data_IF_555791254992
#
_entry.id   IF_555791254992
#
_cell.length_a   1.000
_cell.length_b   1.000
_cell.length_c   1.000
_cell.angle_alpha   90.00
_cell.angle_beta   90.00
_cell.angle_gamma   90.00
#
_symmetry.space_group_name_H-M   'P 1'
#
loop_
_entity.id
_entity.type
_entity.pdbx_description
1 polymer ?
#
# COMPACT_ATOMS: atom_id res chain seq x y z
N UNK A 1 27.71 13.00 13.47
CA UNK A 1 27.33 13.19 11.91
C UNK A 1 25.94 13.64 12.36
N UNK A 2 24.77 14.67 11.32
CA UNK A 2 23.36 14.63 11.65
C UNK A 2 22.78 13.84 11.66
N UNK A 3 21.64 13.73 12.19
CA UNK A 3 20.20 12.46 11.91
C UNK A 3 20.21 12.99 10.27
N UNK A 4 19.75 11.62 9.47
CA UNK A 4 19.26 11.56 8.10
C UNK A 4 17.52 12.09 8.01
N UNK A 5 17.62 13.06 7.57
CA UNK A 5 15.91 13.60 7.33
C UNK A 5 15.04 12.53 6.13
N UNK A 6 13.82 12.33 6.72
CA UNK A 6 12.58 11.67 5.76
C UNK A 6 11.58 12.24 6.18
N UNK A 7 11.06 12.46 4.54
CA UNK A 7 9.51 12.81 4.81
C UNK A 7 9.09 12.48 4.13
N UNK A 8 7.54 12.11 4.99
CA UNK A 8 6.56 11.10 4.75
C UNK A 8 5.20 11.70 4.31
N UNK A 9 4.72 12.06 2.95
CA UNK A 9 3.40 12.42 2.54
C UNK A 9 2.36 11.68 3.10
N UNK A 10 2.03 11.89 3.69
CA UNK A 10 0.17 10.82 4.26
C UNK A 10 0.85 10.00 5.39
N UNK A 11 2.16 10.70 6.28
CA UNK A 11 2.42 9.71 7.21
C UNK A 11 1.55 9.68 8.32
N UNK A 12 0.29 10.27 8.89
CA UNK A 12 -1.11 10.01 9.32
C UNK A 12 -1.81 8.80 9.23
N UNK A 13 -1.68 8.16 8.15
CA UNK A 13 -2.65 6.80 7.45
C UNK A 13 -1.75 5.74 8.48
N UNK A 14 -2.78 4.53 8.27
CA UNK A 14 -2.48 3.45 9.04
C UNK A 14 -0.86 2.67 8.63
N UNK A 15 -0.78 2.76 7.20
CA UNK A 15 1.25 2.44 6.96
C UNK A 15 1.55 3.57 7.38
N UNK A 16 1.66 4.84 6.99
CA UNK A 16 2.25 6.11 7.53
C UNK A 16 2.44 6.07 8.95
N UNK A 17 1.55 5.52 9.74
CA UNK A 17 2.00 5.51 11.41
C UNK A 17 3.14 4.76 11.35
N UNK A 18 3.26 3.55 10.91
CA UNK A 18 4.16 2.42 10.92
C UNK A 18 5.67 2.32 10.58
N UNK A 19 5.42 3.56 9.51
CA UNK A 19 6.37 4.34 8.30
C UNK A 19 7.63 5.21 9.93
N UNK A 20 6.26 5.96 9.91
CA UNK A 20 7.10 7.37 11.01
C UNK A 20 7.59 6.59 12.10
N UNK A 21 7.39 5.70 12.73
CA UNK A 21 7.51 5.20 14.12
C UNK A 21 8.46 4.17 13.97
N UNK A 22 8.75 3.46 12.93
CA UNK A 22 10.11 2.97 12.46
C UNK A 22 11.21 4.01 12.36
N UNK A 23 11.30 4.64 11.37
CA UNK A 23 12.66 5.70 11.09
C UNK A 23 12.61 6.40 12.86
N UNK A 24 11.51 6.97 13.19
CA UNK A 24 12.11 7.48 14.80
C UNK A 24 12.46 6.47 15.24
N UNK A 25 12.20 4.95 15.68
CA UNK A 25 12.89 4.51 16.62
C UNK A 25 14.29 4.41 16.11
N UNK A 26 14.71 4.37 14.59
CA UNK A 26 15.81 4.03 14.30
C UNK A 26 16.92 5.69 14.07
N UNK A 27 16.02 6.42 14.84
CA UNK A 27 17.21 7.92 15.08
C UNK A 27 16.91 8.79 13.76
N UNK A 28 15.99 8.65 12.98
CA UNK A 28 16.07 9.76 11.76
C UNK A 28 15.04 11.03 11.95
N UNK A 29 15.60 12.04 11.34
CA UNK A 29 14.74 12.89 11.80
C UNK A 29 14.00 12.80 10.98
N UNK A 30 11.95 12.75 11.32
CA UNK A 30 10.98 12.35 10.34
C UNK A 30 10.06 13.85 10.13
N UNK A 31 10.06 14.01 8.93
CA UNK A 31 8.96 15.23 8.13
C UNK A 31 7.51 14.41 8.16
N UNK A 32 6.51 14.81 8.57
CA UNK A 32 5.16 14.01 8.20
C UNK A 32 4.55 15.25 7.11
N UNK A 33 4.07 14.97 6.31
CA UNK A 33 2.97 15.81 5.26
C UNK A 33 1.46 15.76 6.10
N UNK A 34 0.75 16.51 6.06
CA UNK A 34 -0.47 15.82 6.23
C UNK A 34 -1.38 17.23 6.55
N UNK A 35 -2.66 16.73 5.63
CA UNK A 35 -4.13 17.74 5.84
C UNK A 35 -4.39 17.96 6.89
N UNK A 36 -4.40 17.50 7.85
CA UNK A 36 -4.77 17.73 9.11
C UNK A 36 -3.53 18.61 9.86
N UNK A 37 -3.62 19.34 10.65
CA UNK A 37 -2.60 20.08 11.69
C UNK A 37 -2.43 18.74 12.88
N UNK A 38 -1.04 18.72 13.20
CA UNK A 38 -0.74 18.06 14.15
C UNK A 38 -0.25 18.95 15.00
N UNK A 39 -0.08 18.56 16.30
CA UNK A 39 1.14 19.26 17.19
C UNK A 39 2.61 18.20 16.86
N UNK A 40 3.61 19.20 16.89
CA UNK A 40 4.84 18.18 16.60
C UNK A 40 5.42 17.46 18.08
N UNK A 41 5.52 16.06 17.92
CA UNK A 41 6.08 15.10 19.08
C UNK A 41 7.40 14.40 18.68
N UNK A 42 8.74 13.99 19.49
CA UNK A 42 9.56 13.98 19.81
C UNK A 42 9.74 13.45 18.75
N UNK A 43 10.68 13.42 17.96
CA UNK A 43 11.08 12.55 16.38
C UNK A 43 10.76 13.03 15.44
N UNK A 44 9.07 13.94 15.83
CA UNK A 44 8.21 13.80 14.44
C UNK A 44 8.11 15.44 14.43
N UNK A 45 8.42 15.81 13.25
CA UNK A 45 7.47 17.16 12.65
C UNK A 45 6.66 17.21 12.17
N UNK A 46 5.73 17.60 11.96
CA UNK A 46 4.36 17.40 11.56
C UNK A 46 3.90 19.07 10.25
N UNK A 47 3.97 18.62 9.01
CA UNK A 47 3.83 19.77 8.35
C UNK A 47 2.66 19.91 7.91
N UNK A 48 1.74 20.76 7.42
CA UNK A 48 0.55 20.90 6.57
C UNK A 48 1.06 20.82 5.08
N UNK A 49 0.00 20.83 4.48
CA UNK A 49 0.30 20.49 2.79
C UNK A 49 -1.21 20.05 2.49
N UNK A 50 -2.23 20.90 1.30
CA UNK A 50 -3.05 20.33 0.97
C UNK A 50 -2.94 18.92 -0.03
N UNK A 51 -2.00 18.71 -0.53
CA UNK A 51 -1.71 17.28 -1.28
C UNK A 51 -1.33 17.64 -2.70
N UNK A 52 -1.60 19.18 -3.21
CA UNK A 52 -1.80 19.29 -4.93
C UNK A 52 -1.12 21.02 -4.98
N UNK A 53 -0.60 21.34 -4.17
CA UNK A 53 -0.20 22.99 -4.57
C UNK A 53 1.33 23.38 -4.27
N UNK A 54 2.35 23.64 -4.77
CA UNK A 54 3.37 23.82 -3.79
C UNK A 54 3.17 24.97 -2.97
N UNK A 55 4.03 24.96 -1.42
CA UNK A 55 3.80 26.11 -0.66
C UNK A 55 5.11 25.72 -0.21
N UNK A 56 5.29 25.87 1.24
CA UNK A 56 6.84 26.37 2.03
C UNK A 56 7.27 24.63 2.61
N UNK A 57 5.67 24.29 2.80
CA UNK A 57 6.23 21.99 2.55
C UNK A 57 7.48 21.51 1.57
N UNK A 58 7.97 22.46 0.74
CA UNK A 58 8.55 21.85 -0.02
C UNK A 58 9.97 22.08 0.28
N UNK A 59 10.49 22.82 0.97
CA UNK A 59 11.60 23.35 1.40
C UNK A 59 12.10 21.95 2.43
N UNK A 60 11.04 20.97 2.89
CA UNK A 60 11.55 19.89 3.74
C UNK A 60 12.18 18.96 2.99
N UNK A 61 11.88 18.96 1.43
CA UNK A 61 12.70 18.06 0.65
C UNK A 61 13.86 18.21 0.08
N UNK A 62 14.68 19.29 0.56
CA UNK A 62 15.67 19.54 -0.15
C UNK A 62 16.45 19.21 1.09
N UNK A 63 17.72 18.68 0.76
CA UNK A 63 18.97 18.06 1.92
C UNK A 63 18.02 16.36 2.50
N UNK A 64 16.79 16.19 1.76
CA UNK A 64 15.97 14.92 2.31
C UNK A 64 17.06 13.97 2.23
N UNK A 65 16.94 12.67 2.83
CA UNK A 65 17.70 11.27 2.33
C UNK A 65 16.79 10.64 1.15
N UNK A 66 15.57 10.31 2.10
CA UNK A 66 14.32 10.14 1.02
C UNK A 66 12.92 10.82 1.06
N UNK A 67 12.09 10.81 0.12
CA UNK A 67 10.79 10.86 0.53
C UNK A 67 10.15 9.04 0.25
N UNK A 68 9.01 9.39 0.99
CA UNK A 68 7.88 8.22 0.74
C UNK A 68 6.71 8.30 1.39
N UNK A 69 5.91 8.64 0.19
CA UNK A 69 4.77 9.23 -0.47
C UNK A 69 3.73 8.10 -0.32
N UNK A 70 2.95 8.17 0.81
CA UNK A 70 1.53 7.67 1.01
C UNK A 70 0.11 7.89 0.94
N UNK A 71 0.35 9.24 0.62
CA UNK A 71 -0.44 9.80 0.54
C UNK A 71 -1.86 9.89 -0.88
N UNK A 72 -2.67 9.44 -0.24
CA UNK A 72 -4.42 9.05 -1.24
C UNK A 72 -5.31 8.68 -0.18
N UNK A 73 -6.38 8.96 -1.38
CA UNK A 73 -7.95 8.83 -0.53
C UNK A 73 -7.84 7.34 -0.51
N UNK A 74 -8.58 6.98 0.91
CA UNK A 74 -9.15 5.41 1.09
C UNK A 74 -9.87 5.10 -0.55
N UNK A 75 -9.65 4.22 -0.72
CA UNK A 75 -10.30 3.41 -2.08
C UNK A 75 -11.50 2.76 -1.29
N UNK A 76 -11.92 2.29 0.02
CA UNK A 76 -13.05 1.70 0.73
C UNK A 76 -13.73 2.93 0.95
N UNK A 77 -14.69 2.97 -0.64
CA UNK A 77 -15.81 3.50 -0.28
C UNK A 77 -16.51 3.32 -2.10
N UNK A 78 -17.31 3.97 -2.18
CA UNK A 78 -18.72 3.57 -3.66
C UNK A 78 -17.67 4.35 -4.64
N UNK A 79 -17.98 3.88 -5.97
CA UNK A 79 -16.87 3.72 -7.11
C UNK A 79 -18.07 4.91 -7.85
N UNK A 80 -18.66 6.03 -7.51
CA UNK A 80 -19.88 6.90 -7.85
C UNK A 80 -18.43 8.28 -8.55
N UNK A 81 -19.13 9.01 -9.16
CA UNK A 81 -18.37 10.02 -10.37
C UNK A 81 -17.33 10.58 -9.34
N UNK A 82 -17.68 11.54 -8.15
CA UNK A 82 -17.11 12.11 -7.17
C UNK A 82 -16.00 11.65 -6.67
N UNK A 83 -16.31 10.12 -6.20
CA UNK A 83 -15.87 9.52 -5.46
C UNK A 83 -14.22 9.04 -6.03
N UNK A 84 -14.40 8.70 -7.66
CA UNK A 84 -13.45 8.11 -8.74
C UNK A 84 -12.02 9.59 -8.66
N UNK A 85 -13.24 10.88 -9.19
CA UNK A 85 -12.31 11.79 -9.23
C UNK A 85 -11.07 12.13 -7.77
N UNK A 86 -12.00 12.09 -6.80
CA UNK A 86 -10.69 12.15 -5.69
C UNK A 86 -10.16 11.02 -5.16
N UNK A 87 -10.58 10.23 -6.04
CA UNK A 87 -9.25 8.75 -6.16
C UNK A 87 -7.98 8.96 -7.03
N UNK A 88 -8.64 9.38 -8.19
CA UNK A 88 -7.42 9.84 -9.36
C UNK A 88 -6.66 11.43 -8.84
N UNK A 89 -7.18 12.56 -8.18
CA UNK A 89 -6.56 13.97 -7.92
C UNK A 89 -5.79 13.58 -6.62
N UNK A 90 -6.06 12.68 -5.76
CA UNK A 90 -5.55 12.79 -4.18
C UNK A 90 -4.24 11.71 -4.86
N UNK A 91 -4.45 10.81 -5.83
CA UNK A 91 -2.99 10.50 -6.32
C UNK A 91 -1.84 11.09 -7.22
N UNK A 92 -2.47 11.42 -8.58
CA UNK A 92 -2.30 12.01 -9.55
C UNK A 92 -1.57 13.65 -9.05
N UNK A 93 -2.05 14.62 -8.43
CA UNK A 93 -1.87 15.71 -7.71
C UNK A 93 -0.68 15.70 -6.44
N UNK A 94 -1.07 14.75 -5.86
CA UNK A 94 0.56 14.90 -4.78
C UNK A 94 1.68 14.26 -5.28
N UNK A 95 1.50 13.55 -6.20
CA UNK A 95 2.87 12.87 -6.74
C UNK A 95 3.00 13.95 -7.92
N UNK A 96 2.32 14.42 -8.64
CA UNK A 96 3.20 15.48 -9.69
C UNK A 96 3.64 16.85 -8.81
N UNK A 97 3.42 16.86 -7.34
CA UNK A 97 3.62 18.36 -6.94
C UNK A 97 4.82 17.84 -5.74
N UNK A 98 4.84 16.79 -5.59
CA UNK A 98 6.31 15.96 -5.11
C UNK A 98 7.42 15.89 -6.34
N UNK A 99 7.44 15.61 -7.12
CA UNK A 99 7.94 15.58 -8.62
C UNK A 99 8.32 17.06 -8.69
N UNK A 100 7.49 18.04 -8.55
CA UNK A 100 7.90 19.42 -8.97
C UNK A 100 8.91 20.38 -7.97
N UNK A 101 8.45 19.94 -6.40
CA UNK A 101 9.10 20.13 -5.44
C UNK A 101 10.51 19.31 -5.48
N UNK A 102 10.63 18.24 -5.80
CA UNK A 102 12.01 17.45 -5.99
C UNK A 102 12.81 18.16 -7.00
N UNK A 103 12.26 18.58 -7.99
CA UNK A 103 13.43 19.13 -9.30
C UNK A 103 13.38 20.63 -8.69
N UNK A 104 13.14 21.19 -7.77
CA UNK A 104 13.40 22.67 -7.26
C UNK A 104 14.25 22.22 -6.13
N UNK A 105 14.63 20.98 -5.88
CA UNK A 105 15.67 20.87 -4.89
C UNK A 105 17.22 21.55 -5.33
N UNK A 106 17.77 22.16 -4.37
CA UNK A 106 19.50 22.05 -4.48
C UNK A 106 19.96 21.10 -3.94
N UNK A 107 19.69 20.15 -2.67
CA UNK A 107 20.31 19.15 -2.93
C UNK A 107 18.95 17.81 -2.73
N UNK A 108 18.43 17.72 -3.68
CA UNK A 108 17.37 16.44 -4.02
C UNK A 108 17.55 15.15 -3.20
N UNK A 109 16.90 14.63 -3.16
CA UNK A 109 16.17 13.19 -1.87
C UNK A 109 16.97 11.96 -2.99
N UNK A 110 18.06 11.30 -2.95
CA UNK A 110 18.75 10.11 -3.26
C UNK A 110 17.55 9.11 -4.07
N UNK A 111 16.16 8.89 -3.07
CA UNK A 111 15.40 8.16 -3.61
C UNK A 111 13.76 8.48 -2.59
N UNK A 112 12.97 8.45 -4.06
CA UNK A 112 11.63 8.61 -4.20
C UNK A 112 10.91 7.45 -3.98
N UNK A 113 10.34 6.79 -2.85
CA UNK A 113 9.34 5.93 -2.76
C UNK A 113 7.22 6.59 -2.96
N UNK A 114 6.96 5.84 -3.54
CA UNK A 114 5.76 6.13 -4.26
C UNK A 114 4.65 5.10 -4.15
N UNK A 115 3.69 5.35 -3.71
CA UNK A 115 2.67 4.34 -3.10
C UNK A 115 2.21 4.03 -4.79
N UNK A 116 2.13 2.83 -5.06
CA UNK A 116 1.71 2.29 -6.13
C UNK A 116 0.71 0.97 -5.67
N UNK A 117 0.04 0.22 -6.52
CA UNK A 117 -1.07 -1.37 -6.04
C UNK A 117 -1.02 -2.17 -6.70
N UNK A 118 -0.60 -3.50 -6.70
CA UNK A 118 -0.23 -4.78 -6.86
C UNK A 118 -1.98 -5.11 -7.86
N UNK A 119 -2.81 -4.41 -7.60
CA UNK A 119 -3.62 -4.17 -8.50
C UNK A 119 -3.70 -4.19 -9.96
N UNK A 120 -3.11 -3.81 -10.32
CA UNK A 120 -2.22 -2.91 -11.28
C UNK A 120 -1.98 -4.25 -12.24
N UNK A 121 -1.79 -5.36 -11.83
CA UNK A 121 -1.78 -6.88 -12.29
C UNK A 121 -2.91 -7.34 -13.51
N UNK A 122 -3.01 -8.33 -14.21
CA UNK A 122 -3.96 -9.01 -14.31
C UNK A 122 -5.11 -9.97 -13.67
N UNK A 123 -6.36 -10.34 -13.07
CA UNK A 123 -6.81 -11.38 -12.51
C UNK A 123 -5.99 -12.53 -12.64
N UNK A 124 -5.28 -13.47 -12.29
CA UNK A 124 -4.78 -14.46 -12.24
C UNK A 124 -4.97 -15.92 -11.27
N UNK A 125 -5.46 -16.82 -12.13
CA UNK A 125 -5.38 -18.11 -11.47
C UNK A 125 -4.03 -18.70 -11.78
N UNK A 126 -3.85 -18.89 -12.47
CA UNK A 126 -3.00 -19.90 -13.27
C UNK A 126 -1.63 -19.46 -13.11
N UNK A 127 -1.01 -18.57 -13.36
CA UNK A 127 0.92 -18.23 -12.52
C UNK A 127 0.77 -16.96 -11.48
N UNK A 128 1.95 -16.91 -11.23
CA UNK A 128 2.04 -15.77 -10.24
C UNK A 128 2.81 -14.79 -11.11
N UNK A 129 2.69 -13.38 -10.62
CA UNK A 129 2.74 -12.28 -11.35
C UNK A 129 4.12 -11.00 -10.59
N UNK A 130 4.86 -11.54 -11.47
CA UNK A 130 6.18 -10.80 -10.79
C UNK A 130 6.65 -9.11 -11.34
N UNK A 131 7.67 -8.77 -11.32
CA UNK A 131 8.02 -7.19 -12.06
C UNK A 131 8.31 -7.58 -13.45
N UNK A 132 8.79 -8.68 -13.77
CA UNK A 132 9.46 -9.08 -15.23
C UNK A 132 8.52 -9.50 -15.87
N UNK A 133 7.58 -10.70 -15.20
CA UNK A 133 6.51 -11.41 -16.31
C UNK A 133 5.14 -10.67 -16.23
N UNK A 134 5.07 -10.45 -15.18
CA UNK A 134 3.81 -10.11 -14.73
C UNK A 134 2.84 -9.04 -15.89
N UNK A 135 1.98 -9.82 -16.19
CA UNK A 135 1.06 -9.00 -16.98
C UNK A 135 0.33 -7.75 -16.36
N UNK A 136 0.05 -6.84 -16.90
CA UNK A 136 -0.58 -5.47 -16.71
C UNK A 136 -2.09 -5.55 -17.31
N UNK A 137 -3.20 -5.25 -16.50
CA UNK A 137 -4.48 -5.79 -16.90
C UNK A 137 -5.19 -4.60 -17.63
N UNK A 138 -5.72 -4.80 -18.80
CA UNK A 138 -5.67 -3.95 -20.26
C UNK A 138 -6.90 -2.96 -19.40
N UNK A 139 -7.23 -1.92 -20.29
CA UNK A 139 -7.77 -0.77 -19.99
C UNK A 139 -8.33 -0.32 -20.91
N UNK A 140 -9.53 -0.36 -21.49
CA UNK A 140 -10.33 -0.48 -22.36
C UNK A 140 -10.10 1.32 -23.20
N UNK A 141 -9.81 1.58 -23.99
CA UNK A 141 -10.05 2.53 -25.15
C UNK A 141 -11.20 3.19 -25.14
N UNK A 142 -10.32 4.83 -24.31
CA UNK A 142 -11.36 6.00 -23.91
C UNK A 142 -12.02 5.88 -22.88
N UNK A 143 -11.09 5.30 -21.98
CA UNK A 143 -11.50 4.88 -20.44
C UNK A 143 -11.85 3.74 -20.06
N UNK A 144 -12.06 3.48 -17.92
CA UNK A 144 -12.73 2.14 -18.15
C UNK A 144 -14.12 2.27 -17.65
N UNK A 145 -14.65 0.89 -18.32
CA UNK A 145 -15.65 0.61 -18.80
C UNK A 145 -16.25 -0.12 -16.90
N UNK A 146 -15.72 -0.71 -16.47
CA UNK A 146 -15.97 -1.27 -15.32
C UNK A 146 -15.12 -0.95 -14.12
N UNK A 147 -15.14 -1.55 -12.90
CA UNK A 147 -14.43 -1.40 -11.91
C UNK A 147 -13.17 -1.54 -11.33
N UNK A 148 -12.76 -2.72 -12.15
CA UNK A 148 -11.32 -3.62 -12.09
C UNK A 148 -10.71 -2.61 -13.16
N UNK A 149 -11.03 -2.14 -14.38
CA UNK A 149 -10.55 -1.21 -15.39
C UNK A 149 -9.90 0.17 -14.46
N UNK A 150 -11.12 0.39 -13.84
CA UNK A 150 -11.00 1.81 -13.11
C UNK A 150 -9.63 1.50 -12.16
N UNK A 151 -9.95 0.85 -11.49
CA UNK A 151 -8.53 0.34 -10.00
C UNK A 151 -7.15 -0.04 -10.96
N UNK A 152 -7.26 -0.25 -12.34
CA UNK A 152 -6.12 -0.65 -12.84
C UNK A 152 -5.37 0.74 -13.88
N UNK A 153 -6.72 1.89 -13.91
CA UNK A 153 -6.04 3.10 -15.01
C UNK A 153 -5.78 4.09 -13.51
N UNK A 154 -6.36 4.01 -12.41
CA UNK A 154 -5.70 4.97 -11.35
C UNK A 154 -4.50 4.48 -10.75
N UNK A 155 -3.99 2.90 -10.96
CA UNK A 155 -2.52 2.50 -10.98
C UNK A 155 -2.11 3.31 -12.05
N UNK A 156 -2.14 3.19 -13.35
CA UNK A 156 -1.17 3.06 -14.14
C UNK A 156 -1.09 5.12 -14.62
N UNK A 157 -2.28 5.58 -14.06
CA UNK A 157 -1.88 6.95 -13.97
C UNK A 157 -1.09 7.65 -12.62
N UNK A 158 -0.92 6.87 -11.68
CA UNK A 158 -0.47 7.11 -10.45
C UNK A 158 1.14 6.55 -10.70
N UNK A 159 1.62 5.70 -11.70
CA UNK A 159 2.99 5.48 -11.90
C UNK A 159 3.32 6.09 -12.80
N UNK A 160 2.97 6.79 -14.07
CA UNK A 160 3.01 7.81 -14.73
C UNK A 160 3.17 9.03 -14.22
N UNK A 161 2.65 9.67 -13.30
CA UNK A 161 2.83 10.81 -12.37
C UNK A 161 4.53 10.38 -12.30
N UNK A 162 4.61 9.78 -11.57
CA UNK A 162 5.94 9.32 -10.65
C UNK A 162 7.20 8.78 -11.94
N UNK A 163 6.96 8.59 -12.92
CA UNK A 163 8.14 8.13 -13.43
C UNK A 163 8.16 9.15 -14.56
N UNK A 164 7.34 9.96 -14.91
CA UNK A 164 7.35 11.18 -16.25
C UNK A 164 7.75 12.07 -15.37
N UNK A 165 7.93 12.26 -13.63
CA UNK A 165 8.79 13.49 -12.76
C UNK A 165 10.27 13.79 -13.92
N UNK A 166 10.81 15.22 -13.63
CA UNK A 166 11.80 15.77 -14.27
C UNK A 166 13.05 15.57 -13.26
N UNK A 167 13.07 14.40 -12.58
CA UNK A 167 14.34 14.55 -11.90
C UNK A 167 15.37 13.69 -11.79
N UNK A 168 16.12 13.83 -12.92
CA UNK A 168 17.29 12.21 -13.30
C UNK A 168 18.09 12.09 -11.88
N UNK A 169 18.47 12.63 -10.93
CA UNK A 169 19.63 12.47 -9.95
C UNK A 169 18.57 12.06 -8.45
N UNK A 170 17.65 11.57 -8.92
CA UNK A 170 16.53 10.80 -7.45
C UNK A 170 15.77 9.36 -8.25
N UNK A 171 16.49 8.59 -7.89
CA UNK A 171 16.12 6.98 -8.19
C UNK A 171 14.25 7.11 -7.22
N UNK A 172 13.60 5.98 -8.31
CA UNK A 172 12.37 6.30 -8.13
C UNK A 172 12.24 4.76 -8.19
N UNK A 173 10.74 4.62 -6.84
CA UNK A 173 10.34 3.21 -6.66
C UNK A 173 8.80 3.27 -6.40
N UNK A 174 8.12 3.12 -8.01
CA UNK A 174 6.87 2.39 -7.57
C UNK A 174 6.62 0.93 -6.65
N UNK A 175 6.60 1.17 -5.24
CA UNK A 175 5.61 0.37 -4.53
C UNK A 175 4.18 0.15 -4.75
N UNK A 176 3.91 -1.28 -5.43
CA UNK A 176 3.16 -2.39 -5.71
C UNK A 176 2.69 -2.97 -4.70
N UNK A 177 2.29 -2.03 -3.67
CA UNK A 177 1.32 -2.61 -2.10
C UNK A 177 0.76 -3.30 -2.60
N UNK A 178 0.60 -4.95 -1.95
CA UNK A 178 -0.70 -5.70 -1.80
C UNK A 178 -1.38 -5.24 -0.25
N UNK A 179 -2.07 -6.00 0.07
CA UNK A 179 -2.89 -5.63 1.56
C UNK A 179 -1.87 -5.96 2.40
N UNK A 180 -1.50 -4.55 3.36
CA UNK A 180 -0.97 -4.78 4.25
C UNK A 180 -1.37 -5.01 5.63
N UNK A 181 -0.89 -6.13 6.30
CA UNK A 181 -1.54 -6.62 7.48
C UNK A 181 -0.68 -6.22 9.01
N UNK A 182 -1.28 -6.23 10.05
CA UNK A 182 -0.72 -5.47 11.04
C UNK A 182 -1.43 -4.96 12.03
N UNK A 183 -1.10 -4.55 13.18
CA UNK A 183 -1.66 -4.44 14.10
C UNK A 183 -2.08 -2.54 14.59
N UNK A 184 -3.26 -2.28 14.69
CA UNK A 184 -3.88 -1.13 15.10
C UNK A 184 -4.68 -0.60 13.98
N UNK A 185 -5.35 0.76 14.55
CA UNK A 185 -6.79 1.54 14.33
C UNK A 185 -6.59 1.78 12.81
N UNK A 186 -7.68 1.53 11.79
CA UNK A 186 -7.93 1.88 10.49
C UNK A 186 -7.19 1.16 9.39
N UNK A 187 -6.49 -0.35 9.80
CA UNK A 187 -5.67 -1.53 9.19
C UNK A 187 -6.47 -2.15 9.12
N UNK A 188 -6.32 -2.77 7.57
CA UNK A 188 -6.95 -4.11 6.83
C UNK A 188 -7.64 -5.44 7.89
N UNK A 189 -6.66 -5.80 8.47
CA UNK A 189 -6.54 -6.47 9.68
C UNK A 189 -7.57 -6.68 10.90
N UNK A 190 -8.01 -5.41 11.09
CA UNK A 190 -8.97 -4.93 12.23
C UNK A 190 -10.43 -5.12 11.36
N UNK A 191 -10.61 -5.23 10.28
CA UNK A 191 -11.69 -5.29 9.35
C UNK A 191 -12.28 -6.97 9.66
N UNK A 192 -11.17 -7.71 9.09
CA UNK A 192 -11.06 -8.81 8.69
C UNK A 192 -11.14 -9.47 10.22
N UNK A 193 -10.50 -9.68 10.97
CA UNK A 193 -10.48 -9.97 12.28
C UNK A 193 -11.58 -10.14 12.82
N UNK A 194 -12.65 -9.09 12.70
CA UNK A 194 -13.46 -7.92 13.15
C UNK A 194 -14.88 -9.29 12.23
N UNK A 195 -14.76 -9.40 11.12
CA UNK A 195 -15.50 -10.02 10.36
C UNK A 195 -15.43 -11.16 10.87
N UNK A 196 -14.27 -12.06 11.51
CA UNK A 196 -14.11 -13.60 11.64
C UNK A 196 -14.59 -13.41 12.95
N UNK A 197 -14.63 -12.48 14.09
CA UNK A 197 -15.09 -13.01 15.15
C UNK A 197 -16.69 -12.93 15.45
N UNK A 198 -17.17 -12.09 14.47
CA UNK A 198 -18.78 -12.35 14.08
C UNK A 198 -19.05 -13.27 13.49
N UNK A 199 -18.41 -14.42 13.12
CA UNK A 199 -18.99 -15.89 12.27
C UNK A 199 -18.99 -15.55 11.07
N UNK A 200 -18.43 -14.63 10.35
CA UNK A 200 -18.57 -14.35 8.92
C UNK A 200 -17.22 -14.33 8.26
N UNK A 201 -16.34 -15.11 9.17
CA UNK A 201 -15.61 -15.49 8.68
C UNK A 201 -15.14 -16.39 7.91
N UNK A 202 -15.97 -16.87 7.08
CA UNK A 202 -15.87 -18.21 5.96
C UNK A 202 -15.43 -17.69 4.62
N UNK A 203 -15.36 -18.90 3.36
CA UNK A 203 -14.79 -17.99 2.40
C UNK A 203 -16.12 -17.00 1.55
N UNK A 204 -14.68 -16.23 1.13
CA UNK A 204 -15.85 -15.20 0.32
C UNK A 204 -15.49 -15.27 -1.36
N UNK A 205 -16.59 -14.89 -2.03
CA UNK A 205 -16.99 -15.29 -3.56
C UNK A 205 -16.64 -17.22 -3.63
N UNK A 206 -16.14 -17.25 -5.15
CA UNK A 206 -16.22 -18.32 -4.92
C UNK A 206 -14.67 -19.50 -4.15
N UNK A 207 -14.05 -18.42 -3.43
CA UNK A 207 -12.52 -19.05 -2.76
C UNK A 207 -11.27 -19.31 -3.37
N UNK A 208 -11.72 -19.53 -4.68
CA UNK A 208 -10.36 -20.56 -5.59
C UNK A 208 -9.13 -18.81 -6.02
N UNK A 209 -10.08 -17.45 -5.49
CA UNK A 209 -9.14 -16.30 -6.24
C UNK A 209 -7.79 -16.13 -5.07
N UNK A 210 -7.10 -15.72 -6.11
CA UNK A 210 -5.61 -15.46 -5.02
C UNK A 210 -5.28 -14.33 -3.77
N UNK A 211 -4.89 -14.21 -2.71
CA UNK A 211 -4.68 -13.20 -1.79
C UNK A 211 -3.27 -12.86 -1.92
N UNK A 212 -2.96 -12.10 -2.49
CA UNK A 212 -1.55 -11.26 -2.24
C UNK A 212 -1.58 -10.16 -0.60
N UNK A 213 -0.82 -10.56 0.15
CA UNK A 213 -1.02 -10.10 1.34
C UNK A 213 0.56 -9.55 2.03
N UNK A 214 1.03 -8.91 2.85
CA UNK A 214 2.06 -8.37 3.60
C UNK A 214 2.22 -8.07 5.18
N UNK A 215 3.22 -8.36 5.28
CA UNK A 215 3.18 -8.43 7.46
C UNK A 215 3.59 -6.49 7.15
N UNK A 216 3.61 -5.90 7.72
CA UNK A 216 3.38 -4.97 8.17
C UNK A 216 4.81 -4.31 8.63
N UNK A 217 5.89 -5.75 9.15
CA UNK A 217 6.96 -5.60 9.52
C UNK A 217 8.47 -6.03 8.36
N UNK A 218 7.84 -6.75 7.48
CA UNK A 218 8.32 -6.96 6.20
C UNK A 218 8.29 -6.04 5.46
N UNK A 219 7.06 -5.08 5.66
CA UNK A 219 7.08 -3.84 4.48
C UNK A 219 7.91 -2.47 5.03
N UNK A 220 8.22 -2.73 6.53
CA UNK A 220 9.18 -1.66 7.09
C UNK A 220 10.74 -2.31 6.08
N UNK A 221 11.03 -3.60 6.78
CA UNK A 221 12.14 -3.96 6.36
C UNK A 221 12.59 -3.98 4.76
N UNK A 222 11.45 -4.24 3.45
CA UNK A 222 11.96 -3.87 2.43
C UNK A 222 12.07 -2.07 2.10
N UNK A 223 11.38 -1.46 2.89
CA UNK A 223 11.40 0.31 2.90
C UNK A 223 13.04 0.30 3.00
N UNK A 224 14.05 -0.17 4.28
CA UNK A 224 14.80 -0.08 4.65
C UNK A 224 15.87 -0.97 3.80
N UNK A 225 15.90 -2.52 3.05
CA UNK A 225 16.27 -2.92 2.46
C UNK A 225 16.27 -1.77 0.69
N UNK A 226 15.56 -1.31 0.34
CA UNK A 226 15.18 -0.58 -1.08
C UNK A 226 15.99 0.84 -1.02
N UNK A 227 15.93 1.44 0.18
CA UNK A 227 17.09 2.28 0.96
C UNK A 227 18.51 2.32 0.64
N UNK A 228 18.87 0.89 1.17
CA UNK A 228 20.98 0.99 0.54
C UNK A 228 20.81 0.16 -0.45
N UNK A 229 20.03 -0.20 -1.33
CA UNK A 229 20.25 -1.11 -2.56
C UNK A 229 19.63 -0.75 -3.20
N UNK A 230 20.94 0.00 -4.07
CA UNK A 230 20.62 1.46 -5.23
C UNK A 230 20.28 0.97 -6.85
N UNK A 231 20.48 -0.67 -6.77
CA UNK A 231 20.20 -1.29 -8.12
C UNK A 231 18.55 -1.28 -7.98
N UNK A 232 17.51 -1.57 -7.03
CA UNK A 232 16.66 -1.59 -7.15
C UNK A 232 15.80 -0.02 -7.01
N UNK A 233 14.76 0.16 -8.47
CA UNK A 233 14.39 1.42 -9.04
C UNK A 233 13.51 0.53 -10.44
N UNK A 234 12.30 1.79 -10.13
CA UNK A 234 10.79 1.28 -10.93
C UNK A 234 10.01 0.65 -10.29
N UNK A 235 8.72 0.11 -10.21
CA UNK A 235 8.18 -0.81 -9.78
C UNK A 235 8.78 -2.22 -8.76
N UNK A 236 8.51 -1.92 -8.11
CA UNK A 236 8.99 -3.01 -6.66
C UNK A 236 7.17 -3.83 -6.30
N UNK A 237 7.31 -4.52 -5.81
CA UNK A 237 6.41 -5.55 -5.58
C UNK A 237 6.37 -5.69 -4.14
N UNK A 238 5.82 -5.09 -3.17
CA UNK A 238 5.56 -5.14 -1.87
C UNK A 238 4.50 -6.34 -1.47
N UNK A 239 5.09 -7.21 -1.37
CA UNK A 239 4.13 -8.18 -1.18
C UNK A 239 4.73 -9.62 -0.31
N UNK A 240 4.39 -10.58 0.30
CA UNK A 240 4.73 -11.90 1.16
C UNK A 240 5.00 -12.64 -0.42
N UNK A 241 6.14 -13.45 -0.23
CA UNK A 241 6.25 -14.52 -1.40
C UNK A 241 5.14 -15.31 -1.80
N UNK A 242 4.54 -15.60 -0.70
CA UNK A 242 3.53 -16.97 -0.55
C UNK A 242 1.94 -16.53 -0.57
N UNK A 243 1.76 -15.95 -2.25
CA UNK A 243 -0.13 -15.82 -2.25
C UNK A 243 -1.12 -16.96 -2.42
N UNK A 244 -1.91 -16.85 -1.47
CA UNK A 244 -3.02 -17.94 -1.33
C UNK A 244 -4.97 -18.15 -1.74
N UNK A 245 -5.01 -19.11 -2.14
CA UNK A 245 -6.26 -18.61 -2.16
C UNK A 245 -7.17 -18.50 -1.42
N UNK A 246 -8.54 -17.71 -1.40
CA UNK A 246 -9.20 -17.10 -0.35
C UNK A 246 -9.65 -18.21 1.01
N UNK A 247 -9.75 -18.96 0.47
CA UNK A 247 -10.56 -19.74 1.24
C UNK A 247 -9.73 -20.52 2.54
N UNK A 248 -8.25 -20.67 1.86
CA UNK A 248 -6.98 -21.00 3.04
C UNK A 248 -6.50 -20.08 3.74
N UNK A 249 -6.28 -18.95 2.67
CA UNK A 249 -6.37 -17.80 3.50
C UNK A 249 -7.54 -17.07 4.90
N UNK A 250 -8.56 -17.31 4.46
CA UNK A 250 -9.78 -17.37 5.55
C UNK A 250 -10.09 -18.09 6.47
N UNK A 251 -9.49 -19.57 5.93
CA UNK A 251 -9.36 -20.51 7.06
C UNK A 251 -8.20 -20.51 7.62
N UNK A 252 -7.03 -19.86 7.75
CA UNK A 252 -5.81 -19.74 8.30
C UNK A 252 -6.26 -18.08 9.75
N UNK A 253 -7.20 -17.53 9.34
CA UNK A 253 -7.29 -16.32 9.66
C UNK A 253 -8.64 -16.92 11.02
N UNK A 254 -9.29 -17.78 10.75
CA UNK A 254 -10.07 -18.34 12.05
C UNK A 254 -9.53 -19.06 12.68
N UNK A 255 -8.70 -19.77 12.11
CA UNK A 255 -7.60 -20.75 13.51
C UNK A 255 -6.84 -19.51 14.51
N UNK A 256 -6.23 -18.59 13.66
CA UNK A 256 -5.54 -17.59 14.69
C UNK A 256 -6.26 -16.86 15.94
N UNK A 257 -7.93 -16.30 14.95
CA UNK A 257 -8.58 -15.84 15.82
C UNK A 257 -9.01 -16.84 16.96
N UNK A 258 -8.82 -18.02 16.83
CA UNK A 258 -10.05 -19.32 17.70
C UNK A 258 -11.31 -19.53 17.16
N UNK A 259 -11.52 -18.99 16.14
CA UNK A 259 -13.55 -19.30 15.39
C UNK A 259 -13.39 -20.55 14.66
N UNK A 260 -14.03 -21.41 14.97
CA UNK A 260 -14.44 -22.52 14.74
C UNK A 260 -15.14 -22.63 13.69
N UNK A 261 -16.13 -21.82 13.51
CA UNK A 261 -16.94 -21.53 12.07
C UNK A 261 -17.01 -20.21 11.72
N UNK A 262 -16.96 -20.50 10.55
CA UNK A 262 -17.04 -19.20 9.22
C UNK A 262 -18.45 -18.94 8.72
N UNK A 263 -19.20 -18.60 8.33
CA UNK A 263 -20.14 -18.44 7.23
C UNK A 263 -19.82 -18.12 6.00
N UNK A 264 -19.85 -18.76 4.92
CA UNK A 264 -18.96 -17.96 3.41
C UNK A 264 -19.80 -17.20 3.20
N UNK A 265 -19.32 -16.30 2.31
CA UNK A 265 -19.53 -15.39 2.16
C UNK A 265 -19.84 -14.84 0.61
N UNK A 266 -20.69 -15.52 -0.30
CA UNK A 266 -21.02 -15.55 -1.92
C UNK A 266 -21.31 -14.02 -2.26
N UNK A 267 -20.69 -14.19 -3.33
CA UNK A 267 -20.66 -12.71 -4.48
C UNK A 267 -21.87 -12.06 -4.28
N UNK A 268 -22.46 -12.48 -4.27
CA UNK A 268 -24.11 -11.64 -4.24
C UNK A 268 -24.33 -11.35 -2.74
N UNK A 269 -23.86 -12.15 -1.74
CA UNK A 269 -24.35 -11.07 -0.45
C UNK A 269 -23.01 -10.75 0.18
N UNK A 270 -21.75 -10.87 -0.50
CA UNK A 270 -20.82 -9.58 -0.70
C UNK A 270 -21.33 -8.62 -1.26
N UNK A 271 -21.81 -8.73 -2.43
CA UNK A 271 -22.28 -7.16 -2.88
C UNK A 271 -23.43 -6.51 -2.38
N UNK A 272 -24.02 -7.17 -1.53
CA UNK A 272 -25.10 -6.63 -0.38
C UNK A 272 -24.24 -6.06 0.79
N UNK A 273 -23.38 -6.83 1.29
CA UNK A 273 -22.71 -6.42 2.29
C UNK A 273 -21.77 -4.82 2.24
N UNK A 274 -21.00 -5.17 1.07
CA UNK A 274 -20.75 -3.87 0.28
C UNK A 274 -21.07 -2.86 -0.07
N UNK A 275 -22.61 -3.08 -0.55
CA UNK A 275 -23.75 -1.94 -0.45
C UNK A 275 -23.67 -1.07 1.03
N UNK A 276 -24.43 -1.65 2.40
CA UNK A 276 -24.14 -1.40 3.15
C UNK A 276 -22.69 -0.85 3.92
N UNK A 277 -21.93 -1.83 3.63
CA UNK A 277 -20.24 -0.80 4.19
C UNK A 277 -20.32 0.34 3.69
N UNK A 278 -20.57 0.58 2.23
CA UNK A 278 -19.92 1.43 0.94
C UNK A 278 -18.77 1.52 0.60
N UNK A 279 -18.61 0.09 0.50
CA UNK A 279 -17.10 -0.48 -0.33
C UNK A 279 -17.47 -0.96 -1.80
N UNK A 280 -16.31 -1.77 -2.19
CA UNK A 280 -16.55 -2.38 -3.14
C UNK A 280 -16.22 -3.88 -3.63
N UNK A 281 -16.80 -4.46 -4.20
CA UNK A 281 -16.59 -5.95 -3.85
C UNK A 281 -14.89 -6.13 -4.68
N UNK A 282 -14.71 -5.29 -5.73
CA UNK A 282 -13.32 -6.00 -6.42
C UNK A 282 -12.65 -5.99 -5.67
N UNK A 283 -12.14 -5.41 -4.37
CA UNK A 283 -11.09 -5.50 -3.91
C UNK A 283 -10.89 -7.11 -3.07
N UNK A 284 -12.32 -7.93 -2.89
CA UNK A 284 -12.00 -9.17 -2.12
C UNK A 284 -12.30 -10.21 -3.63
N UNK A 285 -12.49 -9.98 -5.03
CA UNK A 285 -13.20 -10.96 -5.98
C UNK A 285 -11.99 -10.99 -7.01
N UNK A 286 -11.14 -9.60 -6.76
CA UNK A 286 -9.74 -10.10 -8.03
C UNK A 286 -8.92 -10.84 -7.62
N UNK A 287 -9.00 -11.93 -8.28
CA UNK A 287 -7.43 -12.81 -7.95
C UNK A 287 -6.15 -12.21 -8.24
N UNK A 288 -5.39 -11.77 -6.83
CA UNK A 288 -4.08 -10.66 -6.83
C UNK A 288 -2.69 -12.38 -6.54
N UNK A 289 -2.71 -12.60 -7.49
CA UNK A 289 -1.18 -14.00 -7.60
C UNK A 289 -0.15 -13.40 -7.38
N UNK A 290 0.44 -12.17 -6.56
CA UNK A 290 1.39 -11.20 -6.92
C UNK A 290 2.79 -12.07 -5.91
N UNK A 291 3.57 -11.77 -6.89
CA UNK A 291 4.83 -12.64 -5.47
C UNK A 291 6.01 -10.91 -6.07
N UNK A 292 7.12 -11.14 -4.82
CA UNK A 292 7.58 -10.00 -5.23
C UNK A 292 9.78 -10.61 -5.21
N UNK A 293 9.05 -10.90 -7.14
CA UNK A 293 10.38 -11.11 -8.10
C UNK A 293 11.60 -10.43 -7.61
N UNK A 294 11.36 -8.71 -7.67
CA UNK A 294 13.02 -8.23 -7.42
C UNK A 294 13.37 -8.25 -6.18
N UNK A 295 12.91 -8.37 -4.97
CA UNK A 295 12.87 -8.35 -3.52
C UNK A 295 13.92 -9.71 -3.40
N UNK A 296 13.05 -10.73 -3.97
CA UNK A 296 13.80 -12.03 -4.26
C UNK A 296 15.10 -11.84 -4.80
N UNK A 297 15.32 -11.80 -5.70
CA UNK A 297 16.43 -11.44 -7.12
C UNK A 297 17.40 -11.01 -5.69
N UNK A 298 17.28 -9.98 -5.08
CA UNK A 298 18.04 -9.38 -4.70
C UNK A 298 18.56 -9.78 -3.36
N UNK A 299 18.12 -10.97 -2.50
CA UNK A 299 18.61 -11.87 -1.21
C UNK A 299 17.93 -10.98 -0.37
N UNK A 300 16.72 -10.44 -0.36
CA UNK A 300 15.70 -10.15 0.25
C UNK A 300 14.93 -11.12 1.17
N UNK A 301 15.31 -11.47 2.64
CA UNK A 301 14.83 -12.45 3.21
C UNK A 301 13.34 -11.88 4.35
N UNK A 302 12.14 -13.06 4.24
CA UNK A 302 11.04 -12.40 5.08
C UNK A 302 11.45 -12.73 6.46
N UNK A 303 10.84 -11.97 7.23
CA UNK A 303 10.55 -12.68 8.25
C UNK A 303 8.91 -13.32 8.52
N UNK A 304 8.19 -13.00 7.54
CA UNK A 304 6.78 -13.52 7.79
C UNK A 304 6.34 -13.81 6.75
N UNK A 305 7.21 -15.31 6.07
CA UNK A 305 6.92 -15.67 4.55
C UNK A 305 5.43 -15.98 4.45
N UNK A 306 4.95 -16.58 5.53
CA UNK A 306 3.76 -17.47 5.31
C UNK A 306 2.57 -16.73 6.22
N UNK A 307 1.28 -16.94 5.47
CA UNK A 307 0.24 -16.19 6.01
C UNK A 307 -0.74 -16.71 7.65
N UNK A 308 -0.39 -18.26 7.55
CA UNK A 308 -0.73 -19.03 9.13
C UNK A 308 -0.15 -17.85 10.14
N UNK A 309 1.14 -18.16 10.25
CA UNK A 309 2.26 -17.77 11.22
C UNK A 309 2.32 -16.42 11.24
N UNK A 310 1.70 -15.59 10.16
CA UNK A 310 1.67 -13.91 10.45
C UNK A 310 0.27 -13.42 11.00
N UNK A 311 -0.89 -14.26 10.52
CA UNK A 311 -1.75 -14.43 11.10
C UNK A 311 -2.37 -14.27 12.61
N UNK A 312 -1.57 -15.38 13.09
CA UNK A 312 -1.30 -16.02 14.46
C UNK A 312 -0.39 -14.85 15.30
N UNK A 313 0.90 -14.51 14.78
CA UNK A 313 1.63 -13.33 15.29
C UNK A 313 0.89 -12.06 15.43
N UNK A 314 0.27 -11.25 14.67
CA UNK A 314 -0.87 -10.12 14.70
C UNK A 314 -1.96 -10.61 15.30
N UNK A 315 -2.90 -11.40 15.55
CA UNK A 315 -3.58 -11.86 16.48
C UNK A 315 -3.24 -11.36 17.86
N UNK A 316 -1.71 -12.09 18.04
CA UNK A 316 -1.00 -12.08 19.56
C UNK A 316 -1.40 -10.77 20.00
N UNK A 317 -0.30 -10.16 18.85
CA UNK A 317 0.26 -8.24 19.09
C UNK A 317 -0.92 -7.87 19.21
N UNK A 318 -2.79 -8.28 18.47
CA UNK A 318 -3.34 -7.60 18.84
C UNK A 318 -4.72 -7.79 19.88
N UNK A 319 -3.99 -8.66 21.00
CA UNK A 319 -4.90 -9.02 22.44
C UNK A 319 -3.64 -8.09 23.35
N UNK A 320 -2.62 -7.95 23.36
CA UNK A 320 -1.04 -7.54 24.00
C UNK A 320 -1.19 -6.03 23.90
#
# INVERSE_FOLDING_TARGET
>A
MGKQKIVIPGGGGFIGRHVTRHFVANGWDVVVLSRQRHEHREGVRFIWWDGANLDAWADELDGAAAVINLAGRTVNCRYGKKNRREIYESREFSTEVIGEAIAGCATPPRVWFNASSATIYRHSLDRDMDEATGEIDPVSEGGPRNKWEFSVDVVNRWERALFNAPIPGTRRIAMRLSMVFGTGTGGVFEVFRNITRFGLGGTQGPGTQYVSWLHVEDFLRMLDWCLYHDHLSGPVNMCSPNPMPNRDFMWALREACGVKHGLPSPAWMLGIGAFFMRTETELLLKSRRVVPGRLLESGFEFNHPTWPEAAVEIERSWRD
#
